data_IF_742359786357
#
_entry.id   IF_742359786357
#
_cell.length_a   1.000
_cell.length_b   1.000
_cell.length_c   1.000
_cell.angle_alpha   90.00
_cell.angle_beta   90.00
_cell.angle_gamma   90.00
#
_symmetry.space_group_name_H-M   'P 1'
#
loop_
_entity.id
_entity.type
_entity.pdbx_description
1 polymer ?
#
# COMPACT_ATOMS: atom_id res chain seq x y z
N UNK A 1 33.51 -23.07 11.62
CA UNK A 1 32.32 -23.04 10.89
C UNK A 1 31.02 -22.89 11.79
N UNK A 2 30.24 -23.14 12.75
CA UNK A 2 29.51 -22.49 13.23
C UNK A 2 29.55 -21.17 14.41
N UNK A 3 30.52 -20.74 14.27
CA UNK A 3 30.64 -19.10 14.74
C UNK A 3 30.42 -18.09 13.57
N UNK A 4 30.69 -18.74 12.22
CA UNK A 4 30.68 -17.53 11.03
C UNK A 4 29.35 -17.88 10.71
N UNK A 5 28.34 -19.28 10.75
CA UNK A 5 26.90 -18.84 10.75
C UNK A 5 26.10 -18.32 11.54
N UNK A 6 26.77 -18.57 13.07
CA UNK A 6 26.09 -17.58 13.34
C UNK A 6 26.03 -16.33 13.70
N UNK A 7 26.85 -15.20 13.38
CA UNK A 7 27.79 -14.33 12.88
C UNK A 7 26.45 -13.81 11.50
N UNK A 8 26.49 -15.24 10.54
CA UNK A 8 26.03 -14.39 9.55
C UNK A 8 24.36 -14.26 9.80
N UNK A 9 24.05 -14.95 10.70
CA UNK A 9 22.23 -14.99 11.05
C UNK A 9 22.64 -13.94 12.19
N UNK A 10 22.65 -12.91 13.22
CA UNK A 10 23.22 -12.22 13.24
C UNK A 10 22.79 -10.90 12.75
N UNK A 11 23.85 -11.05 11.69
CA UNK A 11 24.06 -9.50 10.75
C UNK A 11 22.80 -9.72 9.91
N UNK A 12 22.33 -10.68 10.08
CA UNK A 12 20.67 -10.76 8.68
C UNK A 12 19.57 -10.33 9.50
N UNK A 13 19.47 -10.58 11.22
CA UNK A 13 18.66 -10.19 12.35
C UNK A 13 18.73 -8.28 12.17
N UNK A 14 20.20 -8.26 12.64
CA UNK A 14 20.21 -6.76 12.33
C UNK A 14 19.70 -6.17 11.17
N UNK A 15 19.44 -6.60 9.91
CA UNK A 15 19.68 -5.67 8.89
C UNK A 15 18.11 -5.72 8.40
N UNK A 16 17.27 -6.74 9.02
CA UNK A 16 16.05 -6.53 8.77
C UNK A 16 15.19 -5.64 10.04
N UNK A 17 15.77 -5.54 10.83
CA UNK A 17 15.43 -4.90 11.89
C UNK A 17 15.68 -3.03 11.61
N UNK A 18 16.52 -2.54 10.67
CA UNK A 18 16.70 -1.82 9.99
C UNK A 18 16.32 -1.46 9.00
N UNK A 19 15.75 -2.17 8.32
CA UNK A 19 14.87 -2.17 7.16
C UNK A 19 13.06 -1.71 7.47
N UNK A 20 12.89 -2.63 8.81
CA UNK A 20 11.89 -1.81 9.31
C UNK A 20 11.70 -0.88 9.77
N UNK A 21 12.41 -0.32 10.36
CA UNK A 21 12.89 1.14 11.28
C UNK A 21 12.79 2.44 9.98
N UNK A 22 13.82 1.74 8.80
CA UNK A 22 13.74 2.75 7.86
C UNK A 22 11.99 2.43 7.09
N UNK A 23 11.64 1.54 7.36
CA UNK A 23 9.84 1.58 6.48
C UNK A 23 9.26 2.69 7.37
N UNK A 24 9.33 2.48 8.88
CA UNK A 24 8.34 3.42 9.84
C UNK A 24 8.59 4.41 9.37
N UNK A 25 10.08 4.76 9.47
CA UNK A 25 10.51 6.32 9.10
C UNK A 25 10.22 7.17 8.11
N UNK A 26 9.94 6.42 6.83
CA UNK A 26 9.45 6.67 5.42
C UNK A 26 7.84 7.13 5.55
N UNK A 27 7.26 5.79 6.71
CA UNK A 27 5.29 6.20 6.38
C UNK A 27 5.46 7.15 7.57
N UNK A 28 6.03 7.67 8.32
CA UNK A 28 5.93 9.06 9.32
C UNK A 28 6.56 10.43 8.12
N UNK A 29 7.51 10.40 7.78
CA UNK A 29 7.42 11.25 6.64
C UNK A 29 6.90 11.34 5.23
N UNK A 30 6.54 10.63 5.11
CA UNK A 30 5.17 10.96 3.91
C UNK A 30 4.33 11.48 4.27
N UNK A 31 3.81 12.22 3.58
CA UNK A 31 2.87 13.01 3.97
C UNK A 31 1.83 12.08 3.27
N UNK A 32 0.67 12.26 4.49
CA UNK A 32 -0.80 11.36 4.25
C UNK A 32 -1.17 12.79 3.51
N UNK A 33 -1.59 12.91 2.13
CA UNK A 33 -2.29 13.74 1.16
C UNK A 33 -3.36 13.80 1.36
N UNK A 34 -4.22 14.13 2.34
CA UNK A 34 -6.04 14.21 2.55
C UNK A 34 -6.45 14.19 0.81
N UNK A 35 -7.54 13.54 0.71
CA UNK A 35 -8.09 13.32 -0.29
C UNK A 35 -8.86 15.04 -0.86
N UNK A 36 -8.78 15.25 -2.04
CA UNK A 36 -9.06 16.57 -2.61
C UNK A 36 -10.97 16.40 -2.28
N UNK A 37 -11.76 17.39 -2.36
CA UNK A 37 -13.19 17.60 -2.40
C UNK A 37 -13.91 16.74 -3.28
N UNK A 38 -13.15 16.57 -4.37
CA UNK A 38 -13.54 15.90 -5.63
C UNK A 38 -13.47 14.36 -5.43
N UNK A 39 -12.09 13.73 -4.58
CA UNK A 39 -11.71 13.03 -4.73
C UNK A 39 -12.22 11.91 -4.00
N UNK A 40 -12.65 13.03 -2.49
CA UNK A 40 -13.27 12.37 -1.38
C UNK A 40 -14.99 12.19 -1.84
N UNK A 41 -15.16 12.78 -2.61
CA UNK A 41 -16.51 12.62 -3.00
C UNK A 41 -16.69 10.97 -4.19
N UNK A 42 -15.62 11.25 -4.44
CA UNK A 42 -15.39 9.96 -5.63
C UNK A 42 -15.36 8.57 -4.71
N UNK A 43 -14.85 8.58 -3.67
CA UNK A 43 -14.41 7.46 -3.03
C UNK A 43 -15.91 7.06 -2.66
N UNK A 44 -16.84 7.89 -1.77
CA UNK A 44 -18.15 8.13 -1.47
C UNK A 44 -19.13 7.35 -2.04
N UNK A 45 -18.81 8.11 -3.31
CA UNK A 45 -20.00 7.70 -4.33
C UNK A 45 -20.02 6.12 -4.64
N UNK A 46 -21.37 5.49 -4.57
CA UNK A 46 -21.50 3.71 -4.97
C UNK A 46 -21.12 3.73 -6.49
N UNK A 47 -20.68 2.68 -6.16
CA UNK A 47 -20.17 2.53 -7.79
C UNK A 47 -20.78 2.14 -8.55
N UNK A 48 -21.23 3.26 -9.70
CA UNK A 48 -22.04 3.12 -10.99
C UNK A 48 -21.81 2.06 -11.75
N UNK A 49 -22.94 0.94 -10.85
CA UNK A 49 -22.79 -0.44 -11.59
C UNK A 49 -23.83 -0.56 -12.74
N UNK A 50 -23.57 -0.89 -13.81
CA UNK A 50 -24.40 -1.00 -15.20
C UNK A 50 -25.25 -2.00 -14.85
N UNK A 51 -26.25 -1.68 -15.38
CA UNK A 51 -27.43 -2.94 -15.75
C UNK A 51 -27.48 -3.67 -16.74
N UNK A 52 -28.19 -5.01 -17.00
CA UNK A 52 -28.20 -5.30 -18.16
C UNK A 52 -28.80 -4.82 -19.56
N UNK A 53 -29.90 -4.01 -19.21
CA UNK A 53 -30.64 -3.05 -19.87
C UNK A 53 -29.82 -1.59 -20.39
N UNK A 54 -29.31 -1.24 -19.51
CA UNK A 54 -27.75 -0.40 -19.83
C UNK A 54 -27.07 -0.70 -20.90
N UNK A 55 -26.49 -1.54 -20.37
CA UNK A 55 -25.37 -2.80 -21.19
C UNK A 55 -25.58 -2.63 -22.90
N UNK A 56 -27.13 -3.32 -22.70
CA UNK A 56 -27.98 -3.64 -24.36
C UNK A 56 -28.15 -2.12 -25.02
N UNK A 57 -28.51 -1.12 -24.12
CA UNK A 57 -28.93 0.46 -25.18
C UNK A 57 -27.13 0.91 -25.57
N UNK A 58 -26.22 0.34 -24.80
CA UNK A 58 -25.00 0.79 -25.18
C UNK A 58 -24.32 -0.19 -26.19
N UNK A 59 -24.78 -1.10 -26.62
CA UNK A 59 -24.33 -1.71 -27.79
C UNK A 59 -25.52 -2.07 -28.58
N UNK A 60 -25.74 -0.82 -29.28
CA UNK A 60 -26.68 -0.45 -30.10
C UNK A 60 -26.40 0.26 -31.29
#
# INVERSE_FOLDING_TARGET
MSDVLALLKEMREELREIRLLYKGLVERLMPVDEPLEDEKEAIKAEDEVAGEKELMEALK
#
